data_IF_078800376099
#
_entry.id   IF_078800376099
#
_cell.length_a   1.000
_cell.length_b   1.000
_cell.length_c   1.000
_cell.angle_alpha   90.00
_cell.angle_beta   90.00
_cell.angle_gamma   90.00
#
_symmetry.space_group_name_H-M   'P 1'
#
loop_
_entity.id
_entity.type
_entity.pdbx_description
1 polymer ?
2 polymer ?
3 non-polymer ?
4 water ?
#
# COMPACT_ATOMS: atom_id res chain seq x y z
N UNK A 1 -8.58 -7.22 -16.11
CA UNK A 1 -8.93 -6.88 -14.74
C UNK A 1 -8.41 -7.98 -13.84
N UNK A 2 -7.99 -7.63 -12.65
CA UNK A 2 -7.49 -8.66 -11.77
C UNK A 2 -7.86 -8.44 -10.31
N UNK A 3 -8.75 -9.30 -9.83
CA UNK A 3 -9.27 -9.30 -8.46
C UNK A 3 -8.39 -10.15 -7.48
N UNK A 4 -7.95 -9.55 -6.36
CA UNK A 4 -7.13 -10.25 -5.36
C UNK A 4 -8.01 -10.71 -4.18
N UNK A 5 -7.79 -11.93 -3.72
CA UNK A 5 -8.60 -12.39 -2.64
C UNK A 5 -7.90 -12.76 -1.36
N UNK A 6 -8.51 -12.35 -0.25
CA UNK A 6 -7.99 -12.60 1.06
C UNK A 6 -9.14 -13.05 1.91
N UNK A 7 -8.84 -13.66 3.06
CA UNK A 7 -9.94 -14.09 3.88
C UNK A 7 -10.39 -12.79 4.55
N UNK A 8 -11.72 -12.67 4.67
CA UNK A 8 -12.34 -11.53 5.28
C UNK A 8 -11.70 -11.42 6.67
N UNK A 9 -11.97 -12.40 7.52
CA UNK A 9 -11.39 -12.37 8.87
C UNK A 9 -11.08 -13.77 9.37
N UNK A 10 -10.21 -13.81 10.38
CA UNK A 10 -9.78 -15.05 11.00
C UNK A 10 -9.47 -14.77 12.47
N UNK A 11 -9.85 -15.74 13.30
CA UNK A 11 -9.65 -15.68 14.75
C UNK A 11 -8.56 -16.66 15.24
N UNK A 12 -7.73 -16.20 16.15
CA UNK A 12 -6.66 -17.04 16.67
C UNK A 12 -6.48 -16.75 18.14
N UNK A 13 -5.37 -17.19 18.70
CA UNK A 13 -5.08 -16.98 20.11
C UNK A 13 -3.57 -16.97 20.32
N UNK A 14 -3.12 -16.30 21.37
CA UNK A 14 -1.69 -16.21 21.66
C UNK A 14 -0.89 -17.52 21.59
N UNK A 15 0.32 -17.42 21.08
CA UNK A 15 1.16 -18.60 20.95
C UNK A 15 0.80 -19.44 19.70
N UNK A 16 -0.38 -19.22 19.10
CA UNK A 16 -0.83 -19.97 17.89
C UNK A 16 -0.11 -19.64 16.56
N UNK A 17 -0.20 -20.52 15.56
CA UNK A 17 0.45 -20.24 14.29
C UNK A 17 -0.59 -19.93 13.29
N UNK A 18 -0.53 -18.75 12.68
CA UNK A 18 -1.55 -18.38 11.67
C UNK A 18 -1.08 -18.11 10.26
N UNK A 19 -1.97 -18.40 9.29
CA UNK A 19 -1.68 -18.22 7.86
C UNK A 19 -2.68 -17.40 7.04
N UNK A 20 -2.30 -16.20 6.60
CA UNK A 20 -3.22 -15.38 5.82
C UNK A 20 -2.86 -15.71 4.37
N UNK A 21 -3.83 -15.80 3.45
CA UNK A 21 -3.50 -16.13 2.04
C UNK A 21 -4.00 -15.29 0.84
N UNK A 22 -3.10 -14.55 0.18
CA UNK A 22 -3.42 -13.71 -0.97
C UNK A 22 -3.41 -14.50 -2.28
N UNK A 23 -4.57 -14.59 -2.93
CA UNK A 23 -4.70 -15.31 -4.20
C UNK A 23 -5.09 -14.42 -5.40
N UNK A 24 -5.04 -15.01 -6.60
CA UNK A 24 -5.36 -14.31 -7.85
C UNK A 24 -6.53 -14.87 -8.64
N UNK A 25 -7.11 -14.02 -9.48
CA UNK A 25 -8.26 -14.40 -10.33
C UNK A 25 -7.82 -14.83 -11.73
N UNK A 26 -6.71 -14.25 -12.14
CA UNK A 26 -6.14 -14.53 -13.42
C UNK A 26 -5.57 -15.94 -13.33
N UNK A 27 -4.81 -16.20 -12.25
CA UNK A 27 -4.19 -17.51 -12.03
C UNK A 27 -3.15 -17.55 -10.92
N UNK A 28 -2.41 -18.65 -10.84
CA UNK A 28 -1.39 -18.80 -9.80
C UNK A 28 -0.46 -17.58 -9.54
N UNK A 29 -0.32 -17.23 -8.27
CA UNK A 29 0.52 -16.12 -7.91
C UNK A 29 1.96 -16.57 -8.04
N UNK A 30 2.84 -15.71 -8.50
CA UNK A 30 4.21 -16.14 -8.63
C UNK A 30 5.15 -15.16 -8.03
N UNK A 31 6.41 -15.29 -8.44
CA UNK A 31 7.48 -14.44 -7.98
C UNK A 31 7.38 -13.20 -8.82
N UNK A 32 6.71 -13.35 -9.95
CA UNK A 32 6.53 -12.25 -10.85
C UNK A 32 5.65 -11.20 -10.16
N UNK A 33 4.61 -11.66 -9.47
CA UNK A 33 3.69 -10.77 -8.78
C UNK A 33 4.17 -10.06 -7.51
N UNK A 34 5.45 -10.22 -7.18
CA UNK A 34 6.10 -9.60 -6.02
C UNK A 34 5.22 -9.32 -4.80
N UNK A 35 4.58 -10.36 -4.21
CA UNK A 35 3.69 -10.16 -3.02
C UNK A 35 4.08 -9.30 -1.80
N UNK A 36 3.33 -8.21 -1.62
CA UNK A 36 3.54 -7.26 -0.54
C UNK A 36 2.53 -7.45 0.59
N UNK A 37 3.04 -7.39 1.82
CA UNK A 37 2.20 -7.57 2.98
C UNK A 37 2.27 -6.43 3.96
N UNK A 38 1.14 -5.75 4.08
CA UNK A 38 1.02 -4.61 4.98
C UNK A 38 -0.02 -4.73 6.11
N UNK A 39 0.35 -4.28 7.31
CA UNK A 39 -0.55 -4.34 8.46
C UNK A 39 -1.17 -2.98 8.73
N UNK A 40 -2.49 -2.93 8.92
CA UNK A 40 -3.22 -1.68 9.20
C UNK A 40 -3.60 -1.65 10.68
N UNK A 41 -3.04 -0.68 11.38
CA UNK A 41 -3.30 -0.48 12.79
C UNK A 41 -4.37 0.61 12.85
N UNK A 42 -4.98 0.76 14.03
CA UNK A 42 -6.01 1.76 14.22
C UNK A 42 -5.36 3.13 14.11
N UNK A 43 -6.19 4.10 13.70
CA UNK A 43 -5.75 5.48 13.52
C UNK A 43 -5.03 5.53 12.17
N UNK A 44 -5.25 4.48 11.37
CA UNK A 44 -4.68 4.30 10.03
C UNK A 44 -3.14 4.25 9.92
N UNK A 45 -2.53 3.25 10.57
CA UNK A 45 -1.09 3.09 10.56
C UNK A 45 -0.69 1.88 9.78
N UNK A 46 -0.15 2.10 8.59
CA UNK A 46 0.29 1.01 7.73
C UNK A 46 1.73 0.76 8.09
N UNK A 47 2.14 -0.50 8.11
CA UNK A 47 3.51 -0.79 8.44
C UNK A 47 3.82 -1.91 7.53
N UNK A 48 4.92 -1.82 6.81
CA UNK A 48 5.32 -2.87 5.87
C UNK A 48 5.79 -4.10 6.63
N UNK A 49 5.32 -5.25 6.17
CA UNK A 49 5.69 -6.52 6.80
C UNK A 49 6.58 -7.36 5.92
N UNK A 50 5.99 -7.74 4.78
CA UNK A 50 6.63 -8.56 3.75
C UNK A 50 6.83 -7.92 2.37
N UNK A 51 8.09 -7.99 1.92
CA UNK A 51 8.53 -7.45 0.63
C UNK A 51 9.12 -8.49 -0.34
N UNK A 52 8.86 -8.33 -1.63
CA UNK A 52 9.37 -9.24 -2.63
C UNK A 52 8.92 -10.62 -2.27
N UNK A 53 7.62 -10.85 -2.28
CA UNK A 53 6.99 -12.13 -1.95
C UNK A 53 7.38 -12.66 -0.59
N UNK A 54 8.65 -12.53 -0.26
CA UNK A 54 9.09 -13.01 1.01
C UNK A 54 10.27 -12.34 1.71
N UNK A 55 10.38 -11.02 1.63
CA UNK A 55 11.51 -10.41 2.31
C UNK A 55 10.98 -9.66 3.52
N UNK A 56 11.40 -10.04 4.72
CA UNK A 56 10.90 -9.36 5.91
C UNK A 56 11.29 -7.92 5.80
N UNK A 57 10.48 -7.01 5.77
CA UNK A 57 10.82 -5.60 5.71
C UNK A 57 11.73 -5.27 6.86
N UNK A 58 12.77 -4.62 6.68
CA UNK A 58 13.72 -4.25 7.73
C UNK A 58 12.97 -3.50 8.81
N UNK A 59 12.26 -4.23 9.65
CA UNK A 59 11.46 -3.68 10.76
C UNK A 59 10.43 -4.68 11.34
N UNK A 60 9.79 -5.43 10.44
CA UNK A 60 8.81 -6.43 10.83
C UNK A 60 9.43 -7.38 11.85
N UNK A 61 8.64 -7.86 12.80
CA UNK A 61 9.18 -8.78 13.80
C UNK A 61 9.44 -10.16 13.17
N UNK A 62 10.43 -10.83 13.72
CA UNK A 62 10.83 -12.15 13.27
C UNK A 62 9.67 -13.11 13.16
N UNK A 63 8.57 -12.85 13.86
CA UNK A 63 7.42 -13.76 13.76
C UNK A 63 6.58 -13.64 12.50
N UNK A 64 6.99 -12.74 11.61
CA UNK A 64 6.26 -12.53 10.36
C UNK A 64 7.04 -13.21 9.28
N UNK A 65 6.39 -13.94 8.38
CA UNK A 65 7.17 -14.61 7.33
C UNK A 65 6.26 -14.77 6.10
N UNK A 66 6.82 -14.53 4.90
CA UNK A 66 6.06 -14.64 3.63
C UNK A 66 6.59 -15.75 2.69
N UNK A 67 5.78 -16.22 1.78
CA UNK A 67 6.23 -17.28 0.90
C UNK A 67 5.09 -17.62 -0.01
N UNK A 68 5.30 -18.55 -0.92
CA UNK A 68 4.19 -18.89 -1.81
C UNK A 68 3.82 -20.25 -1.32
N UNK A 69 2.54 -20.55 -1.31
CA UNK A 69 2.11 -21.83 -0.87
C UNK A 69 1.12 -22.17 -1.91
N UNK A 70 1.42 -23.13 -2.78
CA UNK A 70 0.48 -23.50 -3.84
C UNK A 70 0.34 -22.42 -4.91
N UNK A 71 -0.88 -22.15 -5.38
CA UNK A 71 -1.06 -21.13 -6.39
C UNK A 71 -1.38 -19.82 -5.71
N UNK A 72 -0.77 -19.61 -4.56
CA UNK A 72 -1.08 -18.38 -3.89
C UNK A 72 0.01 -18.00 -2.98
N UNK A 73 -0.07 -16.79 -2.47
CA UNK A 73 0.96 -16.36 -1.58
C UNK A 73 0.39 -16.42 -0.18
N UNK A 74 1.24 -16.30 0.82
CA UNK A 74 0.77 -16.35 2.16
C UNK A 74 1.68 -15.72 3.19
N UNK A 75 1.02 -15.16 4.19
CA UNK A 75 1.68 -14.50 5.29
C UNK A 75 1.29 -15.38 6.48
N UNK A 76 2.29 -15.73 7.26
CA UNK A 76 2.10 -16.54 8.41
C UNK A 76 2.74 -15.89 9.63
N UNK A 77 2.08 -16.08 10.78
CA UNK A 77 2.57 -15.54 12.05
C UNK A 77 2.77 -16.87 12.88
N UNK A 78 3.95 -17.05 13.47
CA UNK A 78 4.30 -18.24 14.26
C UNK A 78 4.40 -17.93 15.75
N UNK A 79 3.25 -17.91 16.39
CA UNK A 79 3.23 -17.61 17.82
C UNK A 79 2.77 -16.16 17.88
N UNK A 80 1.49 -16.00 17.58
CA UNK A 80 0.78 -14.73 17.54
C UNK A 80 0.58 -14.10 18.90
N UNK A 81 0.46 -12.76 18.88
CA UNK A 81 0.26 -11.93 20.05
C UNK A 81 -0.98 -11.09 19.87
N UNK A 82 -1.39 -10.49 20.99
CA UNK A 82 -2.56 -9.64 21.07
C UNK A 82 -2.48 -8.46 20.15
N UNK A 83 -1.28 -7.91 20.11
CA UNK A 83 -0.87 -6.76 19.34
C UNK A 83 -0.68 -7.05 17.86
N UNK A 84 -1.07 -8.24 17.43
CA UNK A 84 -0.95 -8.65 16.06
C UNK A 84 -2.36 -8.54 15.49
N UNK A 85 -3.27 -8.16 16.38
CA UNK A 85 -4.66 -7.99 16.04
C UNK A 85 -4.71 -6.73 15.21
N UNK A 86 -5.07 -6.85 13.93
CA UNK A 86 -5.17 -5.72 12.97
C UNK A 86 -5.66 -6.28 11.63
N UNK A 87 -5.73 -5.44 10.59
CA UNK A 87 -6.19 -5.92 9.26
C UNK A 87 -4.95 -5.97 8.36
N UNK A 88 -4.69 -7.11 7.76
CA UNK A 88 -3.51 -7.20 6.92
C UNK A 88 -3.84 -7.08 5.45
N UNK A 89 -2.97 -6.36 4.73
CA UNK A 89 -3.17 -6.16 3.30
C UNK A 89 -1.99 -6.71 2.46
N UNK A 90 -2.38 -7.12 1.24
CA UNK A 90 -1.52 -7.69 0.20
C UNK A 90 -1.75 -7.10 -1.18
N UNK A 91 -0.64 -6.74 -1.80
CA UNK A 91 -0.75 -6.18 -3.13
C UNK A 91 -0.11 -7.15 -4.16
N UNK A 92 -0.63 -7.16 -5.39
CA UNK A 92 -0.08 -8.03 -6.43
C UNK A 92 0.38 -7.22 -7.66
N UNK A 93 1.68 -7.30 -7.98
CA UNK A 93 2.26 -6.59 -9.13
C UNK A 93 1.91 -7.38 -10.35
N UNK A 94 1.08 -6.75 -11.18
CA UNK A 94 0.65 -7.37 -12.40
C UNK A 94 1.39 -6.68 -13.53
N UNK A 95 2.70 -6.60 -13.41
CA UNK A 95 3.45 -5.97 -14.45
C UNK A 95 3.62 -4.50 -14.61
N UNK A 96 2.55 -3.75 -14.48
CA UNK A 96 2.75 -2.33 -14.63
C UNK A 96 1.92 -1.56 -13.63
N UNK A 97 1.10 -2.28 -12.86
CA UNK A 97 0.25 -1.65 -11.84
C UNK A 97 0.44 -2.30 -10.45
N UNK A 98 -0.57 -2.40 -9.59
CA UNK A 98 -0.48 -3.03 -8.24
C UNK A 98 -1.94 -3.17 -7.96
N UNK A 99 -2.29 -4.32 -7.38
CA UNK A 99 -3.66 -4.65 -7.03
C UNK A 99 -3.63 -5.03 -5.56
N UNK A 100 -4.52 -4.40 -4.80
CA UNK A 100 -4.64 -4.62 -3.36
C UNK A 100 -5.76 -5.63 -3.06
N UNK A 101 -5.57 -6.48 -2.05
CA UNK A 101 -6.61 -7.44 -1.72
C UNK A 101 -7.60 -6.66 -0.86
N UNK A 102 -8.66 -7.31 -0.39
CA UNK A 102 -9.65 -6.65 0.45
C UNK A 102 -9.29 -6.54 1.94
N UNK A 103 -8.18 -7.18 2.34
CA UNK A 103 -7.73 -7.17 3.74
C UNK A 103 -8.35 -8.31 4.59
N UNK A 104 -7.58 -8.76 5.56
CA UNK A 104 -8.02 -9.82 6.43
C UNK A 104 -8.07 -9.23 7.84
N UNK A 105 -9.21 -9.40 8.52
CA UNK A 105 -9.32 -8.87 9.87
C UNK A 105 -8.89 -9.98 10.77
N UNK A 106 -7.84 -9.77 11.57
CA UNK A 106 -7.33 -10.78 12.48
C UNK A 106 -7.50 -10.42 13.93
N UNK A 107 -8.45 -11.12 14.55
CA UNK A 107 -8.80 -10.94 15.95
C UNK A 107 -7.95 -11.77 16.92
N UNK A 108 -7.13 -11.13 17.74
CA UNK A 108 -6.32 -11.91 18.68
C UNK A 108 -6.98 -11.99 20.03
N UNK A 109 -7.55 -13.15 20.35
CA UNK A 109 -8.22 -13.30 21.67
C UNK A 109 -7.62 -14.09 22.83
N UNK B 1 17.10 4.85 9.19
CA UNK B 1 15.66 5.04 9.18
C UNK B 1 15.08 5.89 8.02
N UNK B 2 14.14 5.28 7.32
CA UNK B 2 13.44 5.87 6.18
C UNK B 2 12.38 6.77 6.79
N UNK B 3 11.73 7.58 5.97
CA UNK B 3 10.69 8.50 6.44
C UNK B 3 10.04 9.18 5.27
N UNK B 4 8.75 8.98 5.12
CA UNK B 4 8.01 9.60 4.02
C UNK B 4 7.06 10.56 4.72
N UNK B 5 6.38 11.48 4.03
CA UNK B 5 5.48 12.40 4.74
C UNK B 5 4.51 13.21 3.88
N UNK B 6 3.25 12.80 3.87
CA UNK B 6 2.20 13.45 3.07
C UNK B 6 1.61 14.84 3.30
N UNK B 7 2.39 15.85 2.92
CA UNK B 7 2.06 17.27 3.02
C UNK B 7 1.11 17.83 1.95
N UNK B 8 -0.18 17.52 2.09
CA UNK B 8 -1.24 17.96 1.16
C UNK B 8 -2.14 19.09 1.72
N UNK B 9 -3.10 19.56 0.90
CA UNK B 9 -4.04 20.63 1.22
C UNK B 9 -5.42 20.23 1.77
N UNK B 10 -5.73 20.72 2.98
CA UNK B 10 -6.98 20.48 3.70
C UNK B 10 -8.21 19.96 2.98
N UNK B 11 -9.23 20.79 2.87
CA UNK B 11 -10.43 20.36 2.19
C UNK B 11 -10.15 20.76 0.77
N UNK B 12 -11.10 20.55 -0.12
CA UNK B 12 -10.95 20.90 -1.49
C UNK B 12 -12.39 20.99 -1.96
N UNK B 13 -12.69 21.89 -2.90
CA UNK B 13 -14.07 22.00 -3.37
C UNK B 13 -14.28 21.19 -4.62
N UNK B 14 -15.50 20.75 -4.80
CA UNK B 14 -15.82 19.97 -5.97
C UNK B 14 -15.52 20.87 -7.15
N UNK B 15 -14.96 20.26 -8.19
CA UNK B 15 -14.57 20.90 -9.45
C UNK B 15 -13.17 21.41 -9.36
N UNK B 16 -12.77 21.83 -8.18
CA UNK B 16 -11.44 22.33 -8.03
C UNK B 16 -10.58 21.09 -7.99
N UNK B 17 -9.28 21.31 -7.97
CA UNK B 17 -8.36 20.20 -7.95
C UNK B 17 -7.46 20.18 -6.73
N UNK B 18 -6.75 19.06 -6.58
CA UNK B 18 -5.87 18.91 -5.44
C UNK B 18 -4.44 18.61 -5.85
N UNK B 19 -3.53 18.71 -4.90
CA UNK B 19 -2.17 18.42 -5.22
C UNK B 19 -1.51 18.00 -3.91
N UNK B 20 -0.77 16.89 -3.91
CA UNK B 20 -0.13 16.46 -2.67
C UNK B 20 1.34 16.28 -2.85
N UNK B 21 2.08 16.43 -1.78
CA UNK B 21 3.52 16.30 -1.87
C UNK B 21 4.13 15.29 -0.91
N UNK B 22 4.99 14.44 -1.45
CA UNK B 22 5.62 13.46 -0.60
C UNK B 22 7.03 13.91 -0.32
N UNK B 23 7.33 14.10 0.94
CA UNK B 23 8.67 14.51 1.24
C UNK B 23 9.30 13.25 1.76
N UNK B 24 10.10 12.64 0.90
CA UNK B 24 10.76 11.42 1.26
C UNK B 24 11.95 11.90 2.00
N UNK B 25 12.78 10.98 2.46
CA UNK B 25 13.96 11.36 3.21
C UNK B 25 14.69 10.07 3.57
N UNK B 26 15.98 10.14 3.89
CA UNK B 26 16.72 8.94 4.26
C UNK B 26 17.18 8.07 3.08
N UNK B 27 17.08 8.60 1.86
CA UNK B 27 17.49 7.86 0.66
C UNK B 27 17.23 8.65 -0.65
N UNK B 28 17.89 8.22 -1.73
CA UNK B 28 17.80 8.83 -3.06
C UNK B 28 16.60 8.47 -3.88
N UNK B 29 15.96 9.50 -4.40
CA UNK B 29 14.78 9.36 -5.23
C UNK B 29 14.98 8.78 -6.61
N UNK B 30 16.16 8.31 -6.93
CA UNK B 30 16.37 7.74 -8.27
C UNK B 30 16.61 6.26 -8.15
N UNK B 31 16.86 5.84 -6.90
CA UNK B 31 17.12 4.46 -6.53
C UNK B 31 15.88 3.62 -6.22
N UNK B 32 14.68 4.18 -6.26
CA UNK B 32 13.50 3.37 -5.98
C UNK B 32 12.29 4.01 -6.51
N UNK B 33 11.18 3.29 -6.36
CA UNK B 33 9.87 3.77 -6.81
C UNK B 33 9.10 4.40 -5.63
N UNK B 34 8.02 5.10 -5.99
CA UNK B 34 7.18 5.76 -5.03
C UNK B 34 5.77 5.59 -5.57
N UNK B 35 4.80 5.16 -4.76
CA UNK B 35 3.43 4.98 -5.27
C UNK B 35 2.42 5.84 -4.52
N UNK B 36 1.34 6.15 -5.19
CA UNK B 36 0.36 6.95 -4.51
C UNK B 36 -0.80 6.03 -4.36
N UNK B 37 -0.99 5.63 -3.11
CA UNK B 37 -2.08 4.74 -2.78
C UNK B 37 -3.08 5.62 -2.04
N UNK B 38 -4.34 5.25 -2.11
CA UNK B 38 -5.30 6.06 -1.42
C UNK B 38 -6.43 5.22 -0.91
N UNK B 39 -6.96 5.57 0.25
CA UNK B 39 -8.06 4.82 0.81
C UNK B 39 -9.27 5.63 1.14
N UNK B 40 -10.35 5.37 0.43
CA UNK B 40 -11.57 6.11 0.70
C UNK B 40 -11.94 5.73 2.14
N UNK B 41 -12.55 6.69 2.86
CA UNK B 41 -12.98 6.54 4.25
C UNK B 41 -13.90 5.32 4.32
N UNK B 42 -13.46 4.31 5.06
CA UNK B 42 -14.23 3.08 5.20
C UNK B 42 -14.27 2.40 3.81
N UNK B 43 -13.09 2.03 3.33
CA UNK B 43 -12.98 1.38 2.03
C UNK B 43 -11.61 0.74 1.78
N UNK B 44 -11.50 0.08 0.65
CA UNK B 44 -10.25 -0.58 0.30
C UNK B 44 -9.13 0.35 -0.11
N UNK B 45 -7.93 -0.22 -0.15
CA UNK B 45 -6.75 0.49 -0.53
C UNK B 45 -6.90 0.56 -2.04
N UNK B 46 -6.29 1.56 -2.67
CA UNK B 46 -6.37 1.73 -4.13
C UNK B 46 -5.12 2.44 -4.63
N UNK B 47 -4.52 1.88 -5.69
CA UNK B 47 -3.31 2.40 -6.33
C UNK B 47 -3.74 3.41 -7.34
N UNK B 48 -2.95 4.45 -7.45
CA UNK B 48 -3.31 5.46 -8.41
C UNK B 48 -2.20 5.57 -9.39
N UNK B 49 -0.98 5.38 -8.89
CA UNK B 49 0.17 5.46 -9.77
C UNK B 49 1.52 5.18 -9.13
N UNK B 50 2.54 5.18 -9.97
CA UNK B 50 3.93 4.93 -9.56
C UNK B 50 4.92 5.72 -10.40
N UNK B 51 6.10 5.96 -9.87
CA UNK B 51 7.08 6.72 -10.65
C UNK B 51 8.45 6.08 -10.49
N UNK B 52 8.85 5.31 -11.49
CA UNK B 52 10.13 4.63 -11.48
C UNK B 52 11.30 5.43 -11.02
N UNK B 53 12.29 4.78 -10.46
CA UNK B 53 13.45 5.52 -9.98
C UNK B 53 14.10 6.27 -11.12
N UNK B 54 13.79 5.86 -12.35
CA UNK B 54 14.38 6.50 -13.53
C UNK B 54 13.60 7.76 -14.00
N UNK B 55 12.30 7.79 -13.66
CA UNK B 55 11.40 8.88 -14.00
C UNK B 55 10.09 8.43 -14.63
N UNK B 56 10.09 7.23 -15.22
CA UNK B 56 8.88 6.70 -15.86
C UNK B 56 7.81 6.65 -14.78
N UNK B 57 6.55 6.75 -15.18
CA UNK B 57 5.49 6.71 -14.23
C UNK B 57 4.36 5.97 -14.87
N UNK B 58 3.73 5.07 -14.13
CA UNK B 58 2.61 4.31 -14.67
C UNK B 58 1.43 4.90 -13.93
N UNK B 59 0.21 4.62 -14.39
CA UNK B 59 -0.99 5.15 -13.76
C UNK B 59 -2.15 4.14 -13.71
N UNK B 60 -2.94 4.25 -12.66
CA UNK B 60 -4.06 3.36 -12.52
C UNK B 60 -4.95 3.74 -13.72
N UNK B 61 -4.90 2.91 -14.75
CA UNK B 61 -5.66 3.04 -16.01
C UNK B 61 -6.93 3.90 -16.02
N UNK B 62 -7.87 3.58 -15.13
CA UNK B 62 -9.14 4.28 -14.98
C UNK B 62 -8.99 5.71 -14.45
N UNK B 63 -7.84 6.02 -13.85
CA UNK B 63 -7.57 7.35 -13.31
C UNK B 63 -6.34 7.87 -14.05
N UNK B 64 -6.26 7.59 -15.33
CA UNK B 64 -5.13 8.03 -16.13
C UNK B 64 -5.17 9.54 -16.28
N UNK B 65 -6.21 9.99 -16.98
CA UNK B 65 -6.52 11.40 -17.30
C UNK B 65 -6.39 12.48 -16.23
N UNK B 66 -6.64 12.16 -14.97
CA UNK B 66 -6.55 13.16 -13.92
C UNK B 66 -5.26 13.20 -13.17
N UNK B 67 -4.44 12.18 -13.30
CA UNK B 67 -3.23 12.25 -12.53
C UNK B 67 -1.96 12.77 -13.19
N UNK B 68 -0.94 12.90 -12.35
CA UNK B 68 0.42 13.34 -12.64
C UNK B 68 1.43 13.26 -11.52
N UNK B 69 2.12 12.14 -11.52
CA UNK B 69 3.12 11.94 -10.50
C UNK B 69 4.36 12.54 -11.10
N UNK B 70 5.26 13.05 -10.27
CA UNK B 70 6.48 13.63 -10.79
C UNK B 70 7.32 13.94 -9.58
N UNK B 71 8.61 14.24 -9.76
CA UNK B 71 9.44 14.53 -8.62
C UNK B 71 10.65 15.37 -8.80
N UNK B 72 10.89 16.13 -7.74
CA UNK B 72 12.00 17.02 -7.70
C UNK B 72 13.10 16.42 -6.87
N UNK B 73 14.02 15.81 -7.61
CA UNK B 73 15.20 15.12 -7.11
C UNK B 73 16.00 15.90 -6.06
N UNK B 74 16.20 17.18 -6.31
CA UNK B 74 16.95 18.09 -5.42
C UNK B 74 16.15 18.40 -4.18
N UNK B 75 14.87 18.67 -4.39
CA UNK B 75 13.98 18.98 -3.32
C UNK B 75 13.62 17.71 -2.59
N UNK B 76 13.90 16.57 -3.20
CA UNK B 76 13.58 15.30 -2.56
C UNK B 76 12.08 15.09 -2.35
N UNK B 77 11.27 15.73 -3.19
CA UNK B 77 9.83 15.60 -3.06
C UNK B 77 9.33 14.91 -4.29
N UNK B 78 8.19 14.24 -4.15
CA UNK B 78 7.55 13.54 -5.26
C UNK B 78 6.20 14.17 -5.24
N UNK B 79 5.69 14.52 -6.40
CA UNK B 79 4.39 15.15 -6.40
C UNK B 79 3.30 14.43 -7.18
N UNK B 80 2.08 14.45 -6.64
CA UNK B 80 0.93 13.82 -7.28
C UNK B 80 -0.24 14.84 -7.52
N UNK B 81 -0.93 14.74 -8.67
CA UNK B 81 -2.03 15.64 -9.01
C UNK B 81 -3.25 15.12 -9.81
N UNK B 82 -4.44 15.33 -9.24
CA UNK B 82 -5.70 14.92 -9.86
C UNK B 82 -6.31 16.22 -10.28
N UNK B 83 -7.36 16.13 -11.09
CA UNK B 83 -8.09 17.29 -11.61
C UNK B 83 -9.56 16.88 -11.56
N UNK B 84 -10.47 17.85 -11.68
CA UNK B 84 -11.90 17.51 -11.66
C UNK B 84 -12.31 16.83 -10.35
N UNK B 85 -12.01 17.44 -9.22
CA UNK B 85 -12.39 16.82 -7.98
C UNK B 85 -13.89 16.59 -7.73
N UNK B 86 -14.23 15.40 -7.21
CA UNK B 86 -15.62 15.01 -6.91
C UNK B 86 -15.72 14.38 -5.50
N UNK B 87 -16.92 14.06 -5.04
CA UNK B 87 -17.00 13.48 -3.69
C UNK B 87 -16.22 12.21 -3.31
N UNK B 88 -16.33 11.19 -4.16
CA UNK B 88 -15.67 9.94 -3.94
C UNK B 88 -14.19 10.05 -4.02
N UNK B 89 -13.65 11.24 -3.82
CA UNK B 89 -12.20 11.43 -3.88
C UNK B 89 -11.64 11.77 -2.50
N UNK B 90 -12.58 11.96 -1.58
CA UNK B 90 -12.28 12.28 -0.18
C UNK B 90 -11.70 10.97 0.34
N UNK B 91 -10.38 10.89 0.54
CA UNK B 91 -9.81 9.65 1.02
C UNK B 91 -8.57 10.06 1.71
N UNK B 92 -7.76 9.11 2.14
CA UNK B 92 -6.53 9.54 2.80
C UNK B 92 -5.58 9.23 1.69
N UNK B 93 -4.60 10.08 1.50
CA UNK B 93 -3.71 9.75 0.42
C UNK B 93 -2.35 9.42 0.99
N UNK B 94 -1.74 8.33 0.50
CA UNK B 94 -0.40 7.94 0.99
C UNK B 94 0.53 7.68 -0.18
N UNK B 95 1.83 7.85 0.05
CA UNK B 95 2.90 7.61 -0.95
C UNK B 95 3.72 6.47 -0.31
N UNK B 96 4.01 5.41 -1.09
CA UNK B 96 4.79 4.28 -0.55
C UNK B 96 6.10 4.09 -1.27
N UNK B 97 7.17 3.92 -0.53
CA UNK B 97 8.42 3.73 -1.18
C UNK B 97 8.48 2.24 -1.65
N UNK B 98 9.10 2.01 -2.80
CA UNK B 98 9.27 0.68 -3.39
C UNK B 98 10.24 -0.07 -2.48
N UNK B 99 10.60 -1.29 -2.91
CA UNK B 99 11.52 -2.14 -2.18
C UNK B 99 11.38 -2.25 -0.65
N UNK B 100 10.33 -1.67 -0.06
CA UNK B 100 10.17 -1.76 1.41
C UNK B 100 9.19 -2.85 1.94
N UNK B 101 7.91 -2.54 2.01
CA UNK B 101 7.38 -1.23 1.64
C UNK B 101 7.77 -0.24 2.75
N UNK B 102 7.32 1.00 2.62
CA UNK B 102 7.62 2.04 3.59
C UNK B 102 6.48 2.96 3.30
N UNK B 103 5.53 3.04 4.21
CA UNK B 103 4.35 3.88 4.07
C UNK B 103 4.46 5.26 4.70
N UNK B 104 3.54 6.13 4.27
CA UNK B 104 3.47 7.50 4.76
C UNK B 104 2.24 7.62 5.65
N UNK B 105 2.31 8.55 6.60
CA UNK B 105 1.24 8.82 7.55
C UNK B 105 -0.09 8.90 6.85
N UNK B 106 -0.05 9.56 5.71
CA UNK B 106 -1.22 9.77 4.89
C UNK B 106 -1.58 11.22 5.24
N UNK B 107 -2.82 11.58 4.91
CA UNK B 107 -3.36 12.91 5.15
C UNK B 107 -4.74 12.92 4.53
N UNK B 108 -5.75 13.00 5.38
CA UNK B 108 -7.13 13.01 4.93
C UNK B 108 -7.41 14.20 4.05
N UNK B 109 -8.10 13.94 2.94
CA UNK B 109 -8.46 14.99 1.98
C UNK B 109 -9.95 14.98 1.84
N UNK B 110 -10.58 16.05 2.28
CA UNK B 110 -12.01 16.07 2.13
C UNK B 110 -12.35 16.82 0.88
N UNK B 111 -13.60 16.69 0.48
CA UNK B 111 -14.06 17.34 -0.72
C UNK B 111 -15.34 18.05 -0.42
N UNK B 112 -15.28 19.36 -0.44
CA UNK B 112 -17.58 20.82 0.11
C UNK B 112 -19.01 23.14 -1.02
X LIG C 1 10.18 -6.52 -4.87
X LIG C 1 9.55 -5.29 -4.36
X LIG C 1 8.12 -5.55 -4.07
X LIG C 1 10.30 -4.81 -3.06
X LIG C 1 9.59 -4.14 -5.47
X LIG C 1 9.22 -4.61 -6.77
X LIG C 1 8.46 -3.56 -7.53
X LIG C 1 8.66 -3.86 -8.98
X LIG C 1 7.92 -5.13 -9.37
X LIG C 1 10.14 -3.94 -9.29
X LIG C 1 7.93 -2.87 -9.90
X LIG C 1 13.81 -7.15 -1.87
X LIG C 1 14.97 -7.90 -1.49
X LIG C 1 15.10 -8.35 -0.17
X LIG C 1 15.92 -8.12 -2.51
X LIG C 1 12.83 -6.86 -0.96
X LIG C 1 11.73 -6.14 -1.35
X LIG C 1 11.58 -5.69 -2.64
X LIG C 1 12.57 -5.98 -3.54
X LIG C 1 13.69 -6.70 -3.15
#
# INVERSE_FOLDING_TARGET
>A
QAVVTQESALTTSPGETVTLTCRSSTGAVTTSNYANWVQEKPDHLFTGLIGGTKHRTPGAPARFSGSLIGDKAALTITGAQTEDEAIYFCALWYSNHWVFGGGTKLTVL
>B
QVQLKESGPGLVAPSQSLSITCTVSGFSLTGYGVNWVRQPPGKGLEWLGMIWGDGSTDYNSALKSRLNISKDKSKSQVFLRMYSLQTDDTARYYCARDYGPYWGQGTLVTVS
>C hetero
1 NCH O4 P1 O1 O3 O2 C1 C2 N1 C3 C5 C4 C1A N1A O1N O2N C2A C3A C4A C5A C6A
#
